data_IF_913027528987
#
_entry.id   IF_913027528987
#
_cell.length_a   1.000
_cell.length_b   1.000
_cell.length_c   1.000
_cell.angle_alpha   90.00
_cell.angle_beta   90.00
_cell.angle_gamma   90.00
#
_symmetry.space_group_name_H-M   'P 1'
#
loop_
_entity.id
_entity.type
_entity.pdbx_description
1 polymer ?
#
# COMPACT_ATOMS: atom_id res chain seq x y z
N UNK A 1 10.79 -5.38 -15.10
CA UNK A 1 10.11 -6.53 -14.27
C UNK A 1 9.27 -5.75 -13.07
N UNK A 2 8.36 -6.68 -13.36
CA UNK A 2 7.35 -6.56 -12.32
C UNK A 2 7.51 -7.30 -10.79
N UNK A 3 6.68 -6.48 -10.14
CA UNK A 3 6.29 -6.99 -8.36
C UNK A 3 5.15 -6.88 -7.77
N UNK A 4 4.78 -8.15 -7.57
CA UNK A 4 3.70 -7.80 -6.55
C UNK A 4 4.21 -7.35 -5.23
N UNK A 5 3.09 -6.84 -4.32
CA UNK A 5 2.94 -6.18 -3.58
C UNK A 5 1.79 -6.45 -2.21
N UNK A 6 1.99 -7.23 -1.42
CA UNK A 6 1.07 -7.32 -0.42
C UNK A 6 1.10 -6.40 0.34
N UNK A 7 -0.12 -5.21 0.69
CA UNK A 7 -0.14 -4.33 1.89
C UNK A 7 -1.13 -4.59 2.56
N UNK A 8 -0.72 -4.65 4.00
CA UNK A 8 -1.72 -4.09 5.15
C UNK A 8 -1.34 -3.56 5.81
N UNK A 9 -2.38 -2.05 6.00
CA UNK A 9 -2.05 -1.33 6.69
C UNK A 9 -3.33 -1.39 7.80
N UNK A 10 -2.29 -1.00 9.14
CA UNK A 10 -3.14 -1.11 10.48
C UNK A 10 -2.87 0.32 11.18
N UNK A 11 -3.77 0.97 10.95
CA UNK A 11 -3.91 2.08 12.01
C UNK A 11 -4.48 2.12 13.12
N UNK A 12 -3.19 2.94 14.11
CA UNK A 12 -3.17 2.32 15.62
C UNK A 12 -3.60 3.77 16.44
N UNK A 13 -4.40 3.78 17.32
CA UNK A 13 -5.01 5.16 18.31
C UNK A 13 -5.64 6.03 17.27
N UNK A 14 -6.39 5.28 16.30
CA UNK A 14 -7.18 6.33 15.34
C UNK A 14 -8.72 6.21 15.40
N UNK A 15 -9.17 7.28 15.31
CA UNK A 15 -10.56 8.00 16.01
C UNK A 15 -11.14 7.52 14.43
N UNK A 16 -10.94 7.16 13.09
CA UNK A 16 -10.91 7.09 11.89
C UNK A 16 -10.64 6.27 11.20
N UNK A 17 -10.52 4.93 11.50
CA UNK A 17 -9.73 4.18 10.82
C UNK A 17 -10.25 3.82 9.67
N UNK A 18 -11.36 3.27 9.56
CA UNK A 18 -12.36 3.13 8.03
C UNK A 18 -11.70 4.29 7.06
N UNK A 19 -11.76 5.68 7.30
CA UNK A 19 -11.35 6.43 6.90
C UNK A 19 -9.71 6.80 6.20
N UNK A 20 -9.31 6.45 7.18
CA UNK A 20 -7.65 6.20 6.65
C UNK A 20 -7.51 5.34 5.88
N UNK A 21 -7.73 4.21 6.19
CA UNK A 21 -7.76 3.16 5.03
C UNK A 21 -8.19 3.45 3.44
N UNK A 22 -9.35 3.76 3.84
CA UNK A 22 -10.28 4.11 2.19
C UNK A 22 -9.12 5.28 1.63
N UNK A 23 -8.85 6.76 2.24
CA UNK A 23 -7.37 7.69 2.05
C UNK A 23 -6.24 6.46 1.05
N UNK A 24 -5.97 5.83 1.85
CA UNK A 24 -4.28 5.14 1.33
C UNK A 24 -4.99 4.75 -0.35
N UNK A 25 -6.38 3.76 0.01
CA UNK A 25 -6.37 3.12 -1.48
C UNK A 25 -6.45 3.98 -2.40
N UNK A 26 -7.74 5.46 -2.43
CA UNK A 26 -7.31 5.95 -3.15
C UNK A 26 -6.27 6.52 -3.68
N UNK A 27 -5.34 6.80 -2.89
CA UNK A 27 -4.11 6.74 -2.83
C UNK A 27 -3.11 6.18 -3.99
N UNK A 28 -3.26 4.83 -3.74
CA UNK A 28 -3.14 3.86 -4.53
C UNK A 28 -3.40 3.99 -5.77
N UNK A 29 -4.91 4.19 -5.81
CA UNK A 29 -5.22 3.52 -7.13
C UNK A 29 -5.17 4.74 -8.04
N UNK A 30 -4.34 5.94 -7.63
CA UNK A 30 -3.66 7.32 -8.36
C UNK A 30 -2.36 6.79 -9.25
N UNK A 31 -1.74 5.51 -8.72
CA UNK A 31 -0.73 4.89 -9.49
C UNK A 31 -0.86 3.76 -10.37
N UNK A 32 0.12 3.66 -11.38
CA UNK A 32 0.31 3.19 -12.16
C UNK A 32 0.21 1.62 -11.82
N UNK A 33 -0.33 0.66 -11.30
CA UNK A 33 -0.38 -0.24 -10.80
C UNK A 33 -2.00 -0.80 -10.78
N UNK A 34 -1.83 -2.34 -11.21
CA UNK A 34 -2.90 -3.34 -10.75
C UNK A 34 -3.34 -3.44 -8.88
N UNK A 35 -4.03 -3.23 -9.01
CA UNK A 35 -4.72 -3.15 -7.68
C UNK A 35 -6.23 -4.22 -7.14
N UNK A 36 -5.47 -4.95 -6.21
CA UNK A 36 -6.60 -6.12 -6.06
C UNK A 36 -6.72 -5.52 -4.28
N UNK A 37 -8.03 -5.49 -3.70
CA UNK A 37 -8.55 -5.00 -2.23
C UNK A 37 -9.11 -6.31 -2.02
N UNK A 38 -8.58 -7.18 -0.85
CA UNK A 38 -9.01 -7.96 -0.50
C UNK A 38 -9.70 -7.46 1.32
N UNK A 39 -10.18 -8.30 1.75
CA UNK A 39 -10.60 -8.43 3.21
C UNK A 39 -9.57 -8.18 4.29
N UNK A 40 -8.17 -8.64 4.28
CA UNK A 40 -7.37 -8.62 5.12
C UNK A 40 -6.11 -7.87 4.56
N UNK A 41 -6.37 -7.33 3.15
CA UNK A 41 -4.92 -6.86 2.83
C UNK A 41 -6.09 -6.34 1.20
N UNK A 42 -4.35 -5.41 0.96
CA UNK A 42 -4.54 -4.48 -0.81
C UNK A 42 -3.38 -5.32 -1.24
N UNK A 43 -3.27 -5.78 -2.71
CA UNK A 43 -2.50 -6.48 -3.44
C UNK A 43 -2.22 -5.80 -4.21
N UNK A 44 -0.97 -4.79 -4.58
CA UNK A 44 -0.64 -4.35 -5.88
C UNK A 44 0.48 -4.71 -6.86
N UNK A 45 0.26 -4.93 -8.24
CA UNK A 45 1.34 -5.21 -9.18
C UNK A 45 1.79 -4.50 -9.92
N UNK A 46 2.74 -4.35 -10.46
CA UNK A 46 3.54 -3.30 -11.39
C UNK A 46 4.78 -3.48 -11.42
N UNK A 47 4.97 -2.17 -12.49
CA UNK A 47 6.67 -2.20 -12.18
C UNK A 47 7.39 -1.97 -10.94
N UNK A 48 8.43 -2.55 -10.88
CA UNK A 48 9.36 -2.46 -9.62
C UNK A 48 9.70 -1.53 -9.04
N UNK A 49 10.26 -0.65 -10.03
CA UNK A 49 10.42 0.59 -9.05
C UNK A 49 9.21 1.47 -9.06
N UNK A 50 8.11 1.47 -9.69
CA UNK A 50 6.78 1.74 -9.41
C UNK A 50 6.01 1.19 -8.24
N UNK A 51 6.26 0.34 -8.06
CA UNK A 51 5.73 -0.62 -6.78
C UNK A 51 6.74 -0.09 -5.33
N UNK A 52 7.80 0.20 -5.59
CA UNK A 52 8.92 0.29 -4.52
C UNK A 52 8.05 1.93 -4.39
N UNK A 53 8.49 2.88 -5.29
CA UNK A 53 8.24 4.45 -4.95
C UNK A 53 6.66 4.51 -4.25
N UNK A 54 5.55 3.66 -4.93
CA UNK A 54 4.66 3.94 -4.71
C UNK A 54 4.30 3.46 -2.70
N UNK A 55 5.47 2.41 -2.17
CA UNK A 55 5.23 1.98 -0.91
C UNK A 55 5.91 2.92 -0.33
N UNK A 56 6.93 3.94 -0.50
CA UNK A 56 7.35 4.88 0.29
C UNK A 56 6.26 5.83 0.52
N UNK A 57 6.37 6.62 -1.06
CA UNK A 57 5.07 7.48 -0.77
C UNK A 57 4.06 7.42 0.08
N UNK A 58 3.65 5.99 0.09
CA UNK A 58 2.58 5.77 1.17
C UNK A 58 2.83 5.93 2.89
N UNK A 59 4.13 5.46 2.74
CA UNK A 59 4.54 5.35 4.23
C UNK A 59 4.83 6.99 4.64
N UNK A 60 5.38 7.59 3.54
CA UNK A 60 5.83 9.03 4.13
C UNK A 60 4.25 9.97 4.11
N UNK A 61 3.66 9.38 3.55
CA UNK A 61 2.45 10.31 3.40
C UNK A 61 1.58 10.30 4.86
N UNK A 62 1.92 9.07 5.58
CA UNK A 62 1.05 8.46 6.52
C UNK A 62 1.82 9.29 7.50
N UNK A 63 3.13 8.86 7.60
CA UNK A 63 3.90 9.54 8.73
C UNK A 63 4.15 11.06 9.00
N UNK A 64 3.85 11.50 8.14
CA UNK A 64 3.24 13.40 7.98
C UNK A 64 2.78 13.64 8.69
N UNK A 65 1.90 12.89 8.62
CA UNK A 65 0.31 13.22 9.10
C UNK A 65 0.33 12.89 10.36
N UNK A 66 1.58 12.50 10.81
CA UNK A 66 1.53 12.55 12.42
C UNK A 66 0.68 10.87 13.11
N UNK A 67 0.47 10.30 12.27
CA UNK A 67 -0.34 8.80 11.93
C UNK A 67 0.81 7.96 13.12
N UNK A 68 0.09 6.83 13.83
CA UNK A 68 0.67 5.71 14.38
C UNK A 68 0.34 4.38 13.51
N UNK A 69 0.75 4.06 13.30
CA UNK A 69 0.45 2.62 12.34
C UNK A 69 1.47 1.64 12.13
N UNK A 70 0.77 0.71 12.17
CA UNK A 70 1.72 -0.66 11.67
C UNK A 70 1.27 -1.00 9.93
N UNK A 71 2.92 -0.92 9.10
CA UNK A 71 2.58 -1.39 7.75
C UNK A 71 3.04 -2.48 7.37
N UNK A 72 2.75 -3.74 6.89
CA UNK A 72 2.96 -4.95 6.57
C UNK A 72 3.42 -5.14 4.93
N UNK A 73 4.08 -5.64 4.98
CA UNK A 73 4.57 -5.33 3.42
C UNK A 73 5.12 -6.77 2.73
N UNK A 74 4.28 -7.44 1.91
CA UNK A 74 5.46 -8.79 1.60
C UNK A 74 5.48 -8.54 -0.18
N UNK A 75 6.43 -8.97 -0.68
CA UNK A 75 6.79 -8.78 -1.79
C UNK A 75 7.17 -10.00 -2.58
N UNK A 76 6.75 -10.13 -3.63
CA UNK A 76 6.84 -11.24 -4.52
C UNK A 76 7.52 -10.65 -5.98
N UNK A 77 8.32 -11.60 -6.17
CA UNK A 77 9.20 -11.54 -7.86
C UNK A 77 8.66 -12.56 -8.59
N UNK A 78 7.72 -12.13 -9.27
CA UNK A 78 7.06 -13.62 -10.37
C UNK A 78 8.04 -13.45 -11.57
N UNK A 79 9.08 -14.44 -11.43
CA UNK A 79 10.18 -14.72 -12.28
C UNK A 79 9.76 -15.03 -13.52
N UNK A 80 8.35 -15.42 -14.20
CA UNK A 80 7.88 -15.91 -15.03
C UNK A 80 7.63 -14.56 -15.86
N UNK A 81 7.65 -13.57 -15.35
CA UNK A 81 6.97 -12.43 -16.41
C UNK A 81 8.45 -11.62 -17.21
#
# INVERSE_FOLDING_TARGET
>A
MKTIAQLTYIPLYSDHPKEQVQDLLEFVAQHDVEVDVNYLSTSIKGDTDTVFELVREVYNSMALEGQKFRFHIELLSPTAE
#
